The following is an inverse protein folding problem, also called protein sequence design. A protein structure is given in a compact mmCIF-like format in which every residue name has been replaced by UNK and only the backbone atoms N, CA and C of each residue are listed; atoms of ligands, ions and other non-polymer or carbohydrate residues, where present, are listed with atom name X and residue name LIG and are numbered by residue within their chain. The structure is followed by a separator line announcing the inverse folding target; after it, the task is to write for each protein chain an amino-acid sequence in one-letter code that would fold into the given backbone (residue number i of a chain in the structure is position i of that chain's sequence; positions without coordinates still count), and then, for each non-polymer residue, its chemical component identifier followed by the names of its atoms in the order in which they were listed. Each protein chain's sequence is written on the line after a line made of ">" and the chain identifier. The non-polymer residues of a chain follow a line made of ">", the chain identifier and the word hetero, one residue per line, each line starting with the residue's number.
data_IF_232716936842
#
_entry.id   IF_232716936842
#
_cell.length_a   1.000
_cell.length_b   1.000
_cell.length_c   1.000
_cell.angle_alpha   90.00
_cell.angle_beta   90.00
_cell.angle_gamma   90.00
#
_symmetry.space_group_name_H-M   'P 1'
#
loop_
_entity.id
_entity.type
_entity.pdbx_description
1 polymer ?
#
# COMPACT_ATOMS: atom_id res chain seq x y z
N UNK A 1 -33.10 33.80 28.64
CA UNK A 1 -32.12 35.19 28.74
C UNK A 1 -30.76 34.21 29.92
N UNK A 2 -29.72 35.06 29.91
CA UNK A 2 -28.80 34.08 30.41
C UNK A 2 -28.72 34.42 31.75
N UNK A 3 -28.64 34.01 32.75
CA UNK A 3 -29.28 34.51 34.21
C UNK A 3 -28.25 34.91 35.15
N UNK A 4 -27.12 35.27 34.02
CA UNK A 4 -25.37 35.38 34.86
C UNK A 4 -24.79 34.17 35.56
N UNK A 5 -25.55 33.30 36.63
CA UNK A 5 -24.85 32.45 37.22
C UNK A 5 -23.52 31.29 36.48
N UNK A 6 -23.35 30.91 37.12
CA UNK A 6 -22.17 29.47 36.27
C UNK A 6 -22.79 28.22 35.58
N UNK A 7 -22.60 28.40 34.41
CA UNK A 7 -22.70 26.88 33.73
C UNK A 7 -21.96 26.23 33.87
N UNK A 8 -23.27 24.96 34.59
CA UNK A 8 -22.79 23.72 35.18
C UNK A 8 -24.38 22.66 35.24
N UNK A 9 -23.70 21.82 34.78
CA UNK A 9 -24.29 20.50 34.16
C UNK A 9 -25.00 20.69 33.06
N UNK A 10 -26.07 19.91 32.40
CA UNK A 10 -26.43 20.00 30.80
C UNK A 10 -27.27 21.81 30.79
N UNK A 11 -26.54 22.45 29.81
CA UNK A 11 -27.10 23.40 29.34
C UNK A 11 -27.12 23.76 27.89
N UNK A 12 -28.06 24.96 27.24
CA UNK A 12 -27.96 25.46 26.21
C UNK A 12 -27.00 27.11 26.24
N UNK A 13 -25.89 27.27 25.69
CA UNK A 13 -25.40 28.68 25.21
C UNK A 13 -25.43 29.03 24.18
N UNK A 14 -25.71 30.32 23.68
CA UNK A 14 -26.02 31.13 22.55
C UNK A 14 -25.05 31.98 22.61
N UNK A 15 -24.04 32.17 21.39
CA UNK A 15 -23.14 33.15 21.57
C UNK A 15 -23.48 34.29 20.56
N UNK A 16 -23.69 35.21 20.45
CA UNK A 16 -23.21 36.37 19.50
C UNK A 16 -23.29 36.55 18.09
N UNK A 17 -22.48 35.54 17.53
CA UNK A 17 -22.10 35.29 16.22
C UNK A 17 -23.39 34.50 15.67
N UNK A 18 -24.41 33.45 16.54
CA UNK A 18 -24.58 32.60 16.35
C UNK A 18 -24.46 30.94 16.31
N UNK A 19 -23.70 30.69 17.36
CA UNK A 19 -23.02 30.09 17.95
C UNK A 19 -23.67 29.15 18.77
N UNK A 20 -24.18 27.91 19.17
CA UNK A 20 -24.70 27.12 19.95
C UNK A 20 -24.17 25.95 20.59
N UNK A 21 -24.01 25.83 21.81
CA UNK A 21 -23.57 24.56 22.31
C UNK A 21 -24.76 24.04 23.24
N UNK A 22 -25.11 22.72 23.01
CA UNK A 22 -26.33 22.40 23.92
C UNK A 22 -25.68 20.79 24.47
N UNK A 23 -25.35 20.85 25.96
CA UNK A 23 -24.54 19.90 26.08
C UNK A 23 -24.15 20.02 28.24
N UNK A 24 -23.02 19.40 28.55
CA UNK A 24 -22.64 19.50 30.26
C UNK A 24 -21.98 20.28 29.94
N UNK A 25 -21.91 21.55 30.81
CA UNK A 25 -20.68 21.94 31.36
C UNK A 25 -19.75 21.74 32.92
N UNK A 26 -18.74 22.41 32.62
CA UNK A 26 -18.32 22.06 34.64
C UNK A 26 -17.63 23.36 34.85
N UNK A 27 -17.53 24.25 35.56
CA UNK A 27 -16.92 25.36 35.90
C UNK A 27 -16.84 26.00 34.68
N UNK A 28 -18.18 26.58 34.26
CA UNK A 28 -18.06 27.45 33.21
C UNK A 28 -17.24 27.11 31.82
N UNK A 29 -17.20 25.76 31.62
CA UNK A 29 -16.52 24.93 30.61
C UNK A 29 -17.08 24.13 30.13
N UNK A 30 -17.43 23.28 28.91
CA UNK A 30 -17.73 22.82 28.29
C UNK A 30 -17.07 21.62 28.45
N UNK A 31 -18.02 20.58 29.05
CA UNK A 31 -17.61 19.33 29.07
C UNK A 31 -18.21 18.29 29.45
N UNK A 32 -17.76 16.98 29.21
CA UNK A 32 -18.66 15.61 28.95
C UNK A 32 -19.14 15.85 27.64
N UNK A 33 -20.61 14.91 27.10
CA UNK A 33 -21.48 15.10 25.67
C UNK A 33 -21.84 16.40 25.44
N UNK A 34 -22.03 16.80 24.35
CA UNK A 34 -22.48 17.76 24.10
C UNK A 34 -22.81 17.93 22.37
N UNK A 35 -23.43 18.85 21.93
CA UNK A 35 -23.38 19.11 20.64
C UNK A 35 -23.27 20.79 20.02
N UNK A 36 -21.96 21.04 19.41
CA UNK A 36 -21.37 22.66 19.08
C UNK A 36 -21.98 23.06 17.75
N UNK A 37 -22.56 23.48 17.23
CA UNK A 37 -23.07 24.36 16.51
C UNK A 37 -22.29 25.33 15.65
N UNK A 38 -21.46 25.40 15.09
CA UNK A 38 -20.54 27.21 14.69
C UNK A 38 -21.37 28.20 13.74
N UNK A 39 -21.17 29.22 13.84
CA UNK A 39 -21.71 30.09 12.90
C UNK A 39 -21.11 29.72 11.70
N UNK A 40 -19.92 29.25 11.29
CA UNK A 40 -19.27 28.93 10.24
C UNK A 40 -20.02 27.94 9.19
N UNK A 41 -20.72 27.24 10.15
CA UNK A 41 -21.95 25.89 9.59
C UNK A 41 -21.17 24.46 10.25
N UNK A 42 -19.93 24.36 11.03
CA UNK A 42 -19.45 23.11 11.37
C UNK A 42 -20.15 22.72 12.37
N UNK A 43 -20.23 21.65 12.64
CA UNK A 43 -21.03 20.83 13.62
C UNK A 43 -19.89 19.94 14.32
N UNK A 44 -19.91 19.76 15.72
CA UNK A 44 -19.51 18.21 16.21
C UNK A 44 -20.51 18.13 17.40
N UNK A 45 -20.55 16.82 17.32
CA UNK A 45 -21.47 15.61 18.23
C UNK A 45 -20.35 15.26 19.47
N UNK A 46 -19.74 15.17 20.53
CA UNK A 46 -19.18 14.27 20.98
C UNK A 46 -18.65 14.56 22.58
N UNK A 47 -17.72 14.04 22.98
CA UNK A 47 -17.59 14.38 24.62
C UNK A 47 -16.02 15.61 24.31
N UNK A 48 -16.46 16.69 25.39
CA UNK A 48 -15.67 17.74 25.38
C UNK A 48 -15.02 17.35 27.30
N UNK A 49 -13.86 18.57 27.15
CA UNK A 49 -13.28 18.49 27.85
C UNK A 49 -12.35 19.91 28.32
N UNK A 50 -12.37 20.17 29.41
CA UNK A 50 -12.25 21.96 29.44
C UNK A 50 -12.21 23.11 28.11
N UNK A 51 -13.66 22.82 27.29
CA UNK A 51 -13.91 23.61 26.23
C UNK A 51 -12.88 22.74 24.97
N UNK A 52 -12.34 22.05 24.94
CA UNK A 52 -11.49 21.20 23.86
C UNK A 52 -12.40 20.23 23.49
N UNK A 53 -12.49 19.41 22.11
CA UNK A 53 -12.85 18.22 21.96
C UNK A 53 -11.83 17.29 22.26
N UNK A 54 -12.30 15.97 22.83
CA UNK A 54 -11.64 15.32 23.96
C UNK A 54 -12.65 13.72 24.16
N UNK A 55 -11.83 12.55 23.43
CA UNK A 55 -12.67 11.22 23.51
C UNK A 55 -13.32 11.34 22.29
N UNK A 56 -14.19 10.88 21.74
CA UNK A 56 -15.42 10.14 20.84
C UNK A 56 -15.88 11.79 20.23
N UNK A 57 -15.71 11.49 18.83
CA UNK A 57 -16.96 12.61 18.16
C UNK A 57 -16.85 12.69 17.31
N UNK A 58 -17.92 13.40 16.30
CA UNK A 58 -18.21 13.65 14.88
C UNK A 58 -18.32 14.66 14.88
N UNK A 59 -17.36 15.46 14.02
CA UNK A 59 -17.32 16.85 13.34
C UNK A 59 -17.53 16.88 11.95
N UNK A 60 -18.12 17.33 11.30
CA UNK A 60 -19.26 17.33 10.23
C UNK A 60 -18.97 19.05 9.61
N UNK A 61 -18.30 19.36 8.82
CA UNK A 61 -18.00 20.57 7.55
C UNK A 61 -19.28 21.33 7.22
N UNK A 62 -19.11 22.38 6.83
CA UNK A 62 -20.36 23.03 5.85
C UNK A 62 -20.17 22.17 3.94
N UNK A 63 -18.93 22.16 3.77
CA UNK A 63 -18.12 22.03 2.65
C UNK A 63 -18.86 20.09 2.67
N UNK A 64 -19.59 19.18 3.58
CA UNK A 64 -19.29 17.51 3.15
C UNK A 64 -18.29 17.37 4.06
N UNK A 65 -16.70 17.58 4.04
CA UNK A 65 -16.65 16.73 5.08
C UNK A 65 -16.71 16.40 6.33
N UNK A 66 -16.13 15.34 6.76
CA UNK A 66 -17.03 14.68 8.02
C UNK A 66 -15.05 13.69 8.75
N UNK A 67 -15.81 14.13 9.88
CA UNK A 67 -14.51 13.17 10.59
C UNK A 67 -15.65 12.14 11.59
N UNK A 68 -14.87 11.33 11.85
CA UNK A 68 -15.70 10.36 12.94
C UNK A 68 -14.38 9.82 14.03
N UNK A 69 -14.22 9.72 14.66
CA UNK A 69 -13.20 9.31 15.91
C UNK A 69 -12.58 9.58 17.16
N UNK A 70 -11.81 9.52 17.74
CA UNK A 70 -11.24 10.21 18.85
C UNK A 70 -10.70 10.99 18.54
N UNK A 71 -10.30 11.86 20.00
CA UNK A 71 -9.92 12.98 19.71
C UNK A 71 -9.07 13.62 21.39
N UNK A 72 -8.19 13.91 21.33
CA UNK A 72 -7.64 14.86 22.60
C UNK A 72 -7.16 16.16 22.31
N UNK A 73 -7.39 16.70 23.06
CA UNK A 73 -7.21 18.19 23.12
C UNK A 73 -7.03 19.08 21.80
N UNK A 74 -8.53 18.95 21.29
CA UNK A 74 -9.18 19.83 20.19
C UNK A 74 -8.88 18.85 18.65
N UNK A 75 -7.15 17.72 18.95
CA UNK A 75 -6.72 16.76 17.67
C UNK A 75 -7.38 15.79 17.71
N UNK A 76 -7.63 15.46 16.52
CA UNK A 76 -7.75 13.88 15.66
C UNK A 76 -6.88 13.16 16.42
N UNK A 77 -7.11 12.05 17.21
CA UNK A 77 -6.01 11.00 17.56
C UNK A 77 -6.66 9.63 17.60
N UNK A 78 -5.82 8.64 18.14
CA UNK A 78 -6.60 7.12 18.35
C UNK A 78 -7.10 7.46 16.94
N UNK A 79 -8.03 6.07 16.93
CA UNK A 79 -8.78 4.99 15.70
C UNK A 79 -9.74 6.80 15.00
N UNK A 80 -9.85 6.93 14.25
CA UNK A 80 -10.80 7.76 13.28
C UNK A 80 -11.18 7.54 12.03
N UNK A 81 -12.14 7.91 11.49
CA UNK A 81 -12.68 7.66 9.94
C UNK A 81 -12.73 9.13 9.36
N UNK A 82 -11.88 9.70 8.17
CA UNK A 82 -12.04 10.65 7.83
C UNK A 82 -12.24 10.44 5.87
N UNK A 83 -13.77 11.58 5.71
CA UNK A 83 -14.62 11.41 4.88
C UNK A 83 -14.18 13.04 4.25
N UNK A 84 -13.57 13.14 3.03
CA UNK A 84 -13.34 14.41 2.07
C UNK A 84 -14.76 14.72 1.25
N UNK A 85 -14.87 15.65 0.77
CA UNK A 85 -16.02 16.22 0.17
C UNK A 85 -16.40 15.58 -0.89
N UNK A 86 -15.28 15.47 -1.86
CA UNK A 86 -14.89 14.53 -2.79
C UNK A 86 -15.24 13.51 -3.24
N UNK A 87 -15.46 12.60 -1.68
CA UNK A 87 -15.64 11.08 -1.38
C UNK A 87 -14.16 10.29 -1.39
N UNK A 88 -13.37 10.57 -1.23
CA UNK A 88 -11.54 9.62 -0.72
C UNK A 88 -12.21 9.80 0.55
N UNK A 89 -11.59 8.46 1.09
CA UNK A 89 -11.37 8.14 2.99
C UNK A 89 -10.34 7.79 3.56
N UNK A 90 -10.41 7.91 4.78
CA UNK A 90 -8.83 7.36 5.14
C UNK A 90 -9.68 6.56 6.26
N UNK A 91 -9.55 5.53 6.74
CA UNK A 91 -9.96 4.67 8.21
C UNK A 91 -8.57 4.38 8.50
N UNK A 92 -8.14 5.06 9.97
CA UNK A 92 -6.96 4.32 10.72
C UNK A 92 -6.22 4.80 12.34
N UNK A 93 -5.45 5.02 12.34
CA UNK A 93 -4.64 5.64 13.58
C UNK A 93 -4.68 7.05 13.15
N UNK A 94 -4.61 8.01 14.25
CA UNK A 94 -4.10 9.77 14.16
C UNK A 94 -3.25 9.44 15.18
N UNK A 95 -2.32 10.49 15.00
CA UNK A 95 -1.51 11.30 15.47
C UNK A 95 -1.74 12.70 15.73
N UNK A 96 -2.13 13.66 16.45
CA UNK A 96 -2.18 15.05 16.72
C UNK A 96 -2.63 15.56 14.98
N UNK A 97 -3.66 15.21 14.48
CA UNK A 97 -4.62 15.40 13.38
C UNK A 97 -3.48 15.16 12.05
N UNK A 98 -2.26 14.71 12.29
CA UNK A 98 -2.08 13.50 11.27
C UNK A 98 -2.14 12.22 11.49
N UNK A 99 -2.26 11.37 10.32
CA UNK A 99 -2.15 10.40 9.91
C UNK A 99 -0.86 8.73 10.33
N UNK A 100 -1.15 8.13 11.22
CA UNK A 100 -0.29 7.95 12.07
C UNK A 100 -0.52 6.56 12.25
N UNK A 101 0.67 5.41 12.13
CA UNK A 101 0.39 4.30 12.16
C UNK A 101 -0.60 2.97 11.10
N UNK A 102 -0.98 2.61 11.88
CA UNK A 102 -1.62 1.63 10.15
C UNK A 102 -3.09 2.31 9.95
N UNK A 103 -3.28 2.40 8.73
CA UNK A 103 -4.35 3.13 7.97
C UNK A 103 -4.70 2.44 6.24
N UNK A 104 -5.92 2.82 6.03
CA UNK A 104 -6.36 2.50 5.21
C UNK A 104 -6.98 4.03 3.90
N UNK A 105 -6.34 4.36 3.10
CA UNK A 105 -6.85 5.21 2.27
C UNK A 105 -7.09 4.53 1.11
N UNK A 106 -8.74 5.22 0.65
CA UNK A 106 -9.44 4.98 -0.32
C UNK A 106 -9.55 6.54 -0.89
N UNK A 107 -8.97 6.77 -2.18
CA UNK A 107 -9.25 7.84 -3.21
C UNK A 107 -10.20 7.51 -4.12
N UNK A 108 -11.19 8.97 -4.06
CA UNK A 108 -12.12 9.11 -5.40
C UNK A 108 -12.32 8.41 -6.76
N UNK A 109 -10.87 8.04 -7.16
CA UNK A 109 -10.66 7.72 -8.36
C UNK A 109 -10.34 5.67 -8.12
N UNK A 110 -10.99 5.37 -7.07
CA UNK A 110 -11.02 4.18 -6.70
C UNK A 110 -9.63 3.44 -6.63
N UNK A 111 -8.36 4.02 -6.24
CA UNK A 111 -6.74 3.76 -5.55
C UNK A 111 -7.24 3.20 -4.15
N UNK A 112 -6.50 2.35 -3.78
CA UNK A 112 -6.12 2.26 -2.55
C UNK A 112 -5.06 1.72 -1.88
N UNK A 113 -4.87 2.60 -0.90
CA UNK A 113 -3.50 2.06 0.06
C UNK A 113 -4.09 1.55 1.26
N UNK A 114 -3.30 0.48 1.86
CA UNK A 114 -3.62 -0.36 3.25
C UNK A 114 -1.90 -0.63 3.80
N UNK A 115 -1.68 0.16 4.74
CA UNK A 115 -0.13 0.18 5.17
C UNK A 115 0.07 1.39 6.36
N UNK A 116 1.31 1.50 6.77
CA UNK A 116 1.88 2.29 7.71
C UNK A 116 1.76 3.89 7.40
N UNK A 117 1.57 4.61 8.20
CA UNK A 117 2.06 6.15 8.15
C UNK A 117 2.69 6.74 9.19
N UNK A 118 3.40 7.59 9.01
CA UNK A 118 3.97 8.56 10.03
C UNK A 118 3.52 10.06 9.26
N UNK A 119 3.04 11.10 10.27
CA UNK A 119 3.09 12.51 9.82
C UNK A 119 2.26 12.20 8.16
N UNK A 120 1.31 11.81 8.18
CA UNK A 120 0.51 12.06 6.88
C UNK A 120 1.42 11.01 5.62
N UNK A 121 2.51 10.37 5.70
CA UNK A 121 3.30 9.69 4.62
C UNK A 121 3.57 8.59 4.91
N UNK A 122 3.43 7.85 3.46
CA UNK A 122 2.76 6.33 3.02
C UNK A 122 4.53 5.98 4.11
N UNK A 123 4.53 4.80 4.70
CA UNK A 123 5.64 4.39 5.36
C UNK A 123 6.21 2.85 5.22
N UNK A 124 7.23 2.04 5.37
CA UNK A 124 7.10 0.36 6.09
C UNK A 124 6.48 0.28 4.89
N UNK A 125 5.63 -1.19 5.43
CA UNK A 125 5.61 -2.02 4.39
C UNK A 125 3.38 -2.23 4.32
N UNK A 126 3.41 -1.86 2.88
CA UNK A 126 1.77 -1.53 2.27
C UNK A 126 1.85 -2.04 1.19
N UNK A 127 0.42 -1.94 0.97
CA UNK A 127 -0.63 -2.41 -0.61
C UNK A 127 -0.96 -1.38 -0.92
N UNK A 128 -0.68 -0.78 -2.09
CA UNK A 128 -1.77 0.02 -3.26
C UNK A 128 -1.97 -0.49 -4.47
N UNK A 129 -3.23 -0.65 -4.52
CA UNK A 129 -3.89 -0.91 -5.95
C UNK A 129 -4.39 0.49 -6.24
N UNK A 130 -3.52 1.06 -7.77
CA UNK A 130 -3.72 1.91 -8.23
C UNK A 130 -5.48 1.43 -9.49
N UNK A 131 -6.03 2.90 -9.63
CA UNK A 131 -7.09 2.79 -10.33
C UNK A 131 -6.95 2.18 -11.79
N UNK A 132 -5.97 1.92 -12.03
CA UNK A 132 -5.72 1.20 -13.83
C UNK A 132 -5.51 -0.28 -13.13
N UNK A 133 -5.84 -0.66 -12.23
CA UNK A 133 -5.95 -2.34 -12.01
C UNK A 133 -4.51 -3.05 -11.62
N UNK A 134 -3.83 -2.17 -11.38
CA UNK A 134 -2.44 -2.24 -11.03
C UNK A 134 -1.70 -2.17 -9.39
N UNK A 135 -1.38 -3.31 -8.79
CA UNK A 135 -1.27 -3.83 -7.52
C UNK A 135 0.24 -3.53 -7.02
N UNK A 136 0.78 -3.11 -6.08
CA UNK A 136 2.12 -3.04 -5.47
C UNK A 136 1.97 -3.72 -3.90
N UNK A 137 2.81 -4.29 -3.19
CA UNK A 137 2.69 -5.11 -1.98
C UNK A 137 4.55 -4.83 -1.86
N UNK A 138 4.88 -4.34 -0.57
CA UNK A 138 5.90 -4.09 -0.54
C UNK A 138 6.56 -2.66 0.38
N UNK A 139 7.58 -2.24 0.67
CA UNK A 139 8.40 -1.15 0.91
C UNK A 139 7.93 -0.02 0.44
N UNK A 140 7.59 0.85 1.68
CA UNK A 140 7.12 2.47 1.20
C UNK A 140 8.15 3.43 2.26
N UNK A 141 8.44 4.48 1.53
CA UNK A 141 9.08 5.58 1.87
C UNK A 141 8.74 7.00 1.59
N UNK A 142 8.57 8.02 2.36
CA UNK A 142 7.88 9.05 2.75
C UNK A 142 6.95 9.03 1.04
N UNK A 143 5.72 8.21 1.11
CA UNK A 143 4.63 8.07 -0.16
C UNK A 143 4.86 7.24 -1.35
N UNK A 144 6.58 6.97 -1.17
CA UNK A 144 7.12 6.10 -2.55
C UNK A 144 7.43 5.01 -1.87
N UNK A 145 7.50 3.99 -3.54
CA UNK A 145 7.81 2.40 -3.19
C UNK A 145 9.52 2.42 -3.12
N UNK A 146 9.62 1.70 -1.88
CA UNK A 146 11.26 1.15 -2.37
C UNK A 146 11.47 -0.59 -1.76
N UNK A 147 12.95 -0.10 -1.28
CA UNK A 147 12.92 -1.90 -0.80
C UNK A 147 13.06 -3.24 -1.97
N UNK A 148 12.23 -3.95 -1.47
CA UNK A 148 11.93 -4.88 -2.23
C UNK A 148 10.02 -4.81 -2.30
N UNK A 149 9.84 -5.32 -3.30
CA UNK A 149 8.31 -5.49 -3.61
C UNK A 149 7.97 -6.56 -4.81
N UNK A 150 6.29 -6.30 -4.54
CA UNK A 150 5.83 -7.19 -6.26
C UNK A 150 4.75 -5.93 -6.41
N UNK A 151 4.91 -5.61 -7.73
CA UNK A 151 3.97 -5.60 -8.70
C UNK A 151 2.96 -6.64 -9.28
N UNK A 152 1.72 -6.33 -9.05
CA UNK A 152 0.89 -7.29 -10.44
C UNK A 152 0.42 -6.21 -10.82
N UNK A 153 -0.03 -6.63 -12.55
CA UNK A 153 -0.42 -5.42 -13.29
C UNK A 153 -1.68 -6.45 -13.77
N UNK A 154 -2.91 -5.15 -13.94
CA UNK A 154 -3.64 -6.05 -14.45
C UNK A 154 -4.02 -6.55 -16.22
N UNK A 155 -3.14 -7.06 -16.62
CA UNK A 155 -2.81 -8.37 -17.64
C UNK A 155 -2.70 -9.46 -17.43
N UNK A 156 -2.12 -9.16 -16.06
CA UNK A 156 -1.36 -10.27 -15.12
C UNK A 156 -0.43 -10.55 -15.08
N UNK A 157 0.85 -9.68 -15.88
CA UNK A 157 2.23 -9.58 -15.94
C UNK A 157 2.74 -9.50 -14.30
N UNK A 158 3.92 -9.96 -13.54
CA UNK A 158 4.37 -9.65 -12.45
C UNK A 158 5.33 -9.38 -12.53
N UNK A 159 6.00 -8.03 -11.55
CA UNK A 159 7.45 -7.94 -11.29
C UNK A 159 7.56 -8.51 -9.51
N UNK A 160 8.92 -8.76 -9.30
CA UNK A 160 9.41 -8.93 -8.02
C UNK A 160 10.68 -8.80 -8.42
N UNK A 161 11.26 -7.67 -7.47
CA UNK A 161 12.31 -7.13 -7.02
C UNK A 161 12.69 -5.93 -6.17
N UNK A 162 13.68 -5.16 -6.41
CA UNK A 162 13.99 -3.99 -5.97
C UNK A 162 13.25 -2.51 -6.32
N UNK A 163 13.17 -1.45 -5.56
CA UNK A 163 12.62 -0.40 -6.09
C UNK A 163 13.57 0.71 -5.29
N UNK A 164 13.64 1.75 -5.85
CA UNK A 164 13.82 3.15 -6.11
C UNK A 164 12.92 4.10 -6.41
N UNK A 165 12.86 4.99 -5.39
CA UNK A 165 11.76 5.79 -5.69
C UNK A 165 10.79 6.32 -6.87
N UNK A 166 9.82 4.83 -6.58
CA UNK A 166 8.58 4.02 -7.26
C UNK A 166 9.17 3.55 -8.41
N UNK A 167 10.50 3.58 -9.02
CA UNK A 167 10.96 2.56 -9.77
C UNK A 167 11.97 1.40 -9.69
N UNK A 168 11.55 0.41 -10.50
CA UNK A 168 12.29 -0.74 -10.69
C UNK A 168 14.08 -0.57 -10.49
N UNK A 169 14.43 -1.11 -10.17
CA UNK A 169 15.90 -0.69 -9.42
C UNK A 169 16.78 -2.37 -8.93
N UNK A 170 17.98 -2.27 -9.92
CA UNK A 170 18.71 -3.34 -8.94
C UNK A 170 17.84 -4.48 -9.51
N UNK A 171 18.14 -5.66 -9.19
CA UNK A 171 18.02 -7.08 -9.22
C UNK A 171 16.55 -7.31 -9.23
N UNK A 172 15.94 -7.93 -10.64
CA UNK A 172 14.50 -7.95 -10.25
C UNK A 172 13.47 -9.55 -11.31
N UNK A 173 12.84 -9.84 -10.98
CA UNK A 173 12.32 -10.72 -11.87
C UNK A 173 11.19 -10.45 -12.83
N UNK A 174 10.46 -10.11 -14.09
CA UNK A 174 9.18 -10.10 -14.30
C UNK A 174 8.80 -11.47 -15.06
N UNK A 175 7.67 -11.79 -14.84
CA UNK A 175 6.32 -12.51 -15.10
C UNK A 175 5.92 -12.08 -16.17
N UNK A 176 6.25 -12.16 -17.74
CA UNK A 176 4.95 -11.49 -18.34
C UNK A 176 3.48 -12.69 -18.77
N UNK A 177 2.01 -11.89 -18.97
CA UNK A 177 1.33 -12.93 -19.18
C UNK A 177 1.22 -14.13 -20.16
N UNK A 178 1.91 -13.10 -20.90
CA UNK A 178 2.04 -14.33 -22.03
C UNK A 178 3.00 -15.74 -22.08
N UNK A 179 3.60 -15.88 -21.11
CA UNK A 179 4.35 -17.30 -20.38
C UNK A 179 5.91 -16.61 -20.51
N UNK A 180 5.92 -15.12 -21.11
CA UNK A 180 7.82 -14.78 -21.14
C UNK A 180 8.20 -14.18 -19.79
N UNK A 181 9.51 -14.37 -19.74
CA UNK A 181 9.94 -14.06 -18.11
C UNK A 181 11.52 -13.36 -18.89
N UNK A 182 11.57 -12.32 -17.64
CA UNK A 182 12.75 -12.16 -17.34
C UNK A 182 12.99 -11.79 -15.88
N UNK A 183 14.81 -12.05 -15.88
CA UNK A 183 16.09 -12.29 -15.03
C UNK A 183 17.39 -11.15 -14.61
N UNK A 184 16.88 -10.51 -14.34
CA UNK A 184 18.07 -9.57 -14.25
C UNK A 184 18.39 -8.14 -13.39
N UNK A 185 18.74 -6.96 -14.34
CA UNK A 185 19.32 -6.01 -13.47
C UNK A 185 18.38 -4.85 -13.84
N UNK A 186 17.91 -4.09 -13.10
CA UNK A 186 17.09 -2.74 -13.81
C UNK A 186 17.55 -1.52 -13.48
N UNK A 187 17.28 -0.73 -14.46
CA UNK A 187 17.35 0.77 -14.15
C UNK A 187 16.06 1.91 -14.57
N UNK A 188 15.83 2.65 -13.45
CA UNK A 188 14.68 3.09 -13.97
C UNK A 188 13.37 2.54 -14.55
N UNK A 189 12.82 1.72 -14.41
CA UNK A 189 12.05 0.89 -14.86
C UNK A 189 12.32 -0.33 -16.09
N UNK A 190 13.87 0.34 -16.63
CA UNK A 190 14.43 -0.56 -18.20
C UNK A 190 15.39 -1.60 -17.20
N UNK A 191 15.22 -3.12 -18.16
CA UNK A 191 16.12 -3.39 -18.34
C UNK A 191 17.49 -3.53 -18.52
N UNK A 192 18.68 -3.67 -17.55
CA UNK A 192 20.02 -3.06 -17.24
C UNK A 192 21.07 -4.15 -16.87
N UNK A 193 22.38 -3.65 -17.39
CA UNK A 193 23.16 -4.56 -16.66
C UNK A 193 23.06 -6.11 -17.13
N UNK A 194 23.21 -7.27 -16.03
CA UNK A 194 23.26 -8.62 -17.08
C UNK A 194 21.78 -9.33 -16.55
N UNK A 195 21.38 -10.49 -17.56
CA UNK A 195 19.71 -10.74 -17.46
C UNK A 195 19.85 -11.49 -18.58
N UNK A 196 18.95 -12.92 -18.26
CA UNK A 196 18.38 -13.92 -18.96
C UNK A 196 16.84 -13.60 -19.16
N UNK A 197 16.15 -13.49 -20.22
CA UNK A 197 15.11 -13.43 -20.59
C UNK A 197 14.65 -14.50 -21.30
N UNK A 198 13.40 -15.39 -21.02
CA UNK A 198 12.96 -16.39 -21.53
C UNK A 198 11.65 -16.31 -22.40
N UNK A 199 11.73 -16.58 -23.64
CA UNK A 199 10.25 -17.14 -24.41
C UNK A 199 9.65 -18.18 -23.60
N UNK A 200 8.40 -18.06 -24.40
CA UNK A 200 7.11 -19.04 -23.93
C UNK A 200 7.22 -20.21 -24.41
N UNK A 201 8.35 -20.71 -25.26
CA UNK A 201 9.07 -21.82 -25.86
C UNK A 201 10.12 -22.22 -25.35
N UNK A 202 10.59 -21.85 -24.34
CA UNK A 202 11.62 -21.95 -23.49
C UNK A 202 13.47 -22.02 -23.80
N UNK A 203 12.76 -21.31 -25.24
CA UNK A 203 14.30 -20.39 -25.83
C UNK A 203 14.58 -19.65 -24.67
N UNK A 204 16.29 -19.07 -24.16
CA UNK A 204 16.60 -17.93 -23.52
C UNK A 204 17.27 -17.35 -24.08
N UNK A 205 17.71 -16.49 -23.74
CA UNK A 205 18.74 -15.25 -23.74
C UNK A 205 19.36 -15.11 -22.69
N UNK A 206 20.84 -15.11 -22.53
CA UNK A 206 21.70 -14.44 -21.44
C UNK A 206 22.66 -13.72 -21.91
N UNK A 207 22.97 -12.24 -21.03
CA UNK A 207 23.53 -11.25 -21.55
C UNK A 207 23.64 -9.87 -21.08
N UNK A 208 23.97 -9.20 -21.64
CA UNK A 208 24.06 -7.50 -21.27
C UNK A 208 22.68 -7.14 -21.76
N UNK A 209 22.46 -5.80 -20.75
CA UNK A 209 21.06 -5.31 -21.52
C UNK A 209 21.44 -3.30 -21.22
N UNK A 210 20.90 -2.83 -22.10
CA UNK A 210 20.98 -1.33 -22.10
C UNK A 210 20.14 -0.22 -22.60
N UNK A 211 19.69 0.46 -21.54
CA UNK A 211 18.21 0.98 -21.36
C UNK A 211 17.25 -0.07 -22.14
N UNK A 212 16.65 -1.19 -22.11
CA UNK A 212 15.52 -2.04 -22.10
C UNK A 212 16.20 -2.98 -23.36
N UNK A 213 17.12 -2.27 -24.37
CA UNK A 213 17.41 -3.51 -25.53
C UNK A 213 19.03 -4.38 -25.15
N UNK A 214 18.59 -5.80 -25.22
CA UNK A 214 19.88 -6.52 -25.51
C UNK A 214 20.61 -6.22 -26.20
N UNK A 215 22.41 -6.07 -25.46
CA UNK A 215 23.10 -6.02 -26.40
C UNK A 215 23.87 -7.22 -27.27
N UNK A 216 24.45 -7.70 -26.30
CA UNK A 216 25.54 -9.04 -26.41
C UNK A 216 25.01 -10.26 -25.80
N UNK A 217 25.05 -11.07 -26.07
CA UNK A 217 24.77 -12.60 -25.35
C UNK A 217 25.01 -13.70 -25.98
N UNK A 218 24.31 -14.63 -25.49
CA UNK A 218 24.11 -16.06 -26.01
C UNK A 218 22.63 -16.73 -26.02
N UNK A 219 22.10 -17.44 -26.75
CA UNK A 219 20.99 -18.16 -26.63
C UNK A 219 20.86 -19.48 -26.33
N UNK A 220 20.22 -20.19 -25.51
CA UNK A 220 20.50 -21.09 -25.10
C UNK A 220 18.79 -21.84 -25.60
N UNK A 221 18.67 -22.93 -26.60
CA UNK A 221 17.58 -23.66 -26.38
C UNK A 221 16.87 -24.71 -25.46
N UNK A 222 15.51 -24.86 -25.40
CA UNK A 222 15.50 -26.29 -25.19
C UNK A 222 16.04 -27.19 -25.54
N UNK A 223 16.42 -28.02 -24.58
CA UNK A 223 17.32 -29.13 -24.82
C UNK A 223 18.97 -28.75 -24.73
N UNK A 224 19.29 -27.76 -24.10
CA UNK A 224 21.06 -27.38 -23.79
C UNK A 224 22.02 -27.51 -24.80
N UNK A 225 21.32 -26.84 -26.05
CA UNK A 225 22.20 -26.21 -27.20
C UNK A 225 22.03 -25.09 -27.21
N UNK A 226 23.29 -24.71 -27.46
CA UNK A 226 23.76 -23.27 -27.28
C UNK A 226 24.05 -22.68 -29.25
N UNK A 227 23.65 -21.53 -28.87
CA UNK A 227 23.59 -20.99 -30.17
C UNK A 227 25.22 -19.88 -29.99
N UNK A 228 25.59 -19.13 -30.87
CA UNK A 228 26.62 -18.61 -31.15
C UNK A 228 26.60 -16.85 -29.98
N UNK A 229 27.37 -16.07 -29.72
CA UNK A 229 27.78 -14.71 -29.28
C UNK A 229 26.48 -14.22 -30.32
N UNK A 230 25.96 -13.38 -29.97
CA UNK A 230 24.90 -12.58 -30.82
C UNK A 230 24.76 -11.23 -30.12
N UNK A 231 25.09 -10.35 -31.07
CA UNK A 231 24.97 -8.80 -30.85
C UNK A 231 24.00 -8.00 -30.99
N UNK A 232 23.33 -7.14 -30.59
CA UNK A 232 21.93 -6.72 -31.52
C UNK A 232 22.40 -4.71 -31.22
N UNK A 233 21.48 -4.30 -32.59
CA UNK A 233 22.62 -2.90 -32.72
C UNK A 233 21.24 -2.19 -31.38
N UNK A 234 22.00 -1.08 -31.20
CA UNK A 234 21.94 -0.37 -30.22
C UNK A 234 20.51 0.69 -30.67
N UNK A 235 20.39 0.86 -31.72
CA UNK A 235 19.18 1.74 -31.94
C UNK A 235 18.28 1.01 -32.37
N UNK A 236 17.69 0.06 -32.35
CA UNK A 236 16.61 -0.84 -32.71
C UNK A 236 15.72 -0.35 -30.91
N UNK A 237 14.41 -0.61 -31.25
CA UNK A 237 13.10 -0.70 -30.37
C UNK A 237 13.83 -2.08 -29.67
N UNK A 238 13.48 -2.73 -28.27
CA UNK A 238 13.80 -3.21 -27.56
C UNK A 238 13.11 -4.78 -27.95
N UNK A 239 11.60 -4.31 -27.88
CA UNK A 239 10.86 -5.40 -28.90
C UNK A 239 11.75 -6.42 -30.26
N UNK A 240 11.46 -5.35 -31.12
CA UNK A 240 12.25 -5.16 -32.41
C UNK A 240 13.63 -6.41 -32.06
N UNK A 241 14.56 -5.92 -31.41
CA UNK A 241 16.01 -6.46 -30.98
C UNK A 241 15.21 -8.20 -30.53
N UNK A 242 14.72 -7.87 -29.73
CA UNK A 242 14.37 -9.45 -28.95
C UNK A 242 13.51 -10.43 -29.80
N UNK A 243 12.80 -10.04 -31.08
CA UNK A 243 12.19 -10.59 -32.10
C UNK A 243 13.34 -11.02 -33.14
N UNK A 244 13.78 -10.05 -33.09
CA UNK A 244 15.79 -10.39 -34.44
C UNK A 244 16.22 -11.81 -33.56
N UNK A 245 16.39 -11.64 -32.50
CA UNK A 245 17.09 -12.65 -31.77
C UNK A 245 16.03 -14.19 -31.93
N UNK A 246 14.98 -13.75 -31.65
CA UNK A 246 14.36 -14.94 -31.72
C UNK A 246 14.28 -15.40 -32.95
N UNK A 247 14.56 -14.62 -34.17
CA UNK A 247 14.05 -15.54 -35.53
C UNK A 247 15.13 -15.93 -35.75
N UNK A 248 16.42 -15.11 -35.73
CA UNK A 248 17.68 -15.63 -35.81
C UNK A 248 17.96 -17.55 -34.76
N UNK A 249 17.89 -17.14 -33.78
CA UNK A 249 17.58 -19.01 -33.18
C UNK A 249 16.39 -19.42 -34.12
N UNK A 250 15.29 -19.13 -34.22
CA UNK A 250 14.79 -20.30 -35.32
C UNK A 250 15.39 -20.60 -37.02
N UNK A 251 16.08 -19.73 -37.35
CA UNK A 251 16.64 -20.34 -38.84
C UNK A 251 17.68 -20.81 -38.18
N UNK A 252 18.45 -20.54 -37.21
CA UNK A 252 19.63 -21.74 -36.59
C UNK A 252 19.49 -23.13 -36.27
N UNK A 253 18.19 -23.38 -35.95
CA UNK A 253 17.59 -24.54 -35.18
C UNK A 253 17.58 -25.52 -37.10
N UNK A 254 16.66 -24.78 -37.90
CA UNK A 254 16.06 -25.19 -39.22
C UNK A 254 17.60 -25.59 -39.69
N UNK A 255 18.47 -25.03 -39.71
CA UNK A 255 19.82 -25.07 -40.48
C UNK A 255 20.39 -26.63 -40.04
N UNK A 256 20.28 -26.95 -38.86
CA UNK A 256 20.94 -28.13 -37.81
C UNK A 256 20.11 -29.47 -38.02
N UNK A 257 18.48 -29.36 -37.91
CA UNK A 257 17.73 -30.30 -38.33
C UNK A 257 18.46 -30.81 -40.00
N UNK A 258 18.62 -29.42 -40.99
CA UNK A 258 18.38 -29.94 -42.34
C UNK A 258 19.98 -30.65 -42.36
N UNK A 259 21.07 -30.73 -41.72
CA UNK A 259 22.69 -30.69 -41.76
C UNK A 259 22.46 -31.96 -41.19
N UNK A 260 22.43 -32.37 -40.42
CA UNK A 260 22.70 -33.88 -39.46
C UNK A 260 23.87 -34.14 -38.77
N UNK A 261 24.31 -32.76 -38.29
CA UNK A 261 25.92 -33.05 -37.52
C UNK A 261 25.20 -33.27 -36.01
N UNK A 262 25.69 -34.55 -35.93
CA UNK A 262 26.01 -34.89 -34.17
C UNK A 262 27.26 -34.43 -33.68
N UNK A 263 26.98 -33.31 -32.91
CA UNK A 263 28.35 -32.67 -32.49
C UNK A 263 28.03 -32.22 -31.30
N UNK A 264 28.55 -32.80 -30.15
CA UNK A 264 27.98 -32.86 -28.81
C UNK A 264 28.72 -31.17 -28.66
N UNK A 265 28.35 -30.38 -27.68
CA UNK A 265 28.77 -28.97 -26.88
C UNK A 265 28.53 -29.22 -25.97
N UNK A 266 29.17 -27.81 -25.61
CA UNK A 266 29.64 -28.15 -24.08
C UNK A 266 28.48 -27.70 -23.22
N UNK A 267 28.74 -28.40 -22.02
CA UNK A 267 27.11 -28.33 -21.36
C UNK A 267 27.04 -26.74 -20.93
N UNK A 268 25.29 -26.20 -20.98
CA UNK A 268 25.18 -24.87 -20.76
C UNK A 268 26.36 -24.41 -19.07
N UNK A 269 26.58 -23.42 -19.20
CA UNK A 269 26.98 -22.99 -17.52
C UNK A 269 25.77 -23.00 -16.68
N UNK A 270 25.62 -23.96 -15.79
CA UNK A 270 24.84 -24.55 -14.36
C UNK A 270 23.95 -23.16 -13.84
N UNK A 271 22.70 -23.22 -15.02
CA UNK A 271 21.79 -22.98 -14.30
C UNK A 271 21.29 -22.98 -12.58
N UNK A 272 22.29 -22.86 -11.73
CA UNK A 272 21.66 -23.42 -10.16
C UNK A 272 20.53 -22.34 -10.14
N UNK A 273 19.70 -23.17 -10.07
CA UNK A 273 18.17 -23.35 -9.67
C UNK A 273 17.16 -22.44 -10.62
N UNK A 274 16.26 -23.46 -11.02
CA UNK A 274 15.00 -23.57 -10.17
C UNK A 274 14.92 -22.47 -9.04
N UNK A 275 15.11 -21.01 -9.41
CA UNK A 275 14.24 -20.07 -8.80
C UNK A 275 12.91 -20.24 -9.00
N UNK A 276 11.78 -21.47 -8.18
CA UNK A 276 11.16 -21.27 -7.92
C UNK A 276 10.93 -20.20 -7.42
N UNK A 277 9.65 -19.05 -7.97
CA UNK A 277 9.37 -17.73 -7.33
C UNK A 277 9.62 -17.59 -5.94
N UNK A 278 10.54 -17.22 -5.42
CA UNK A 278 10.58 -16.74 -4.24
C UNK A 278 9.50 -16.50 -3.57
N UNK A 279 9.49 -17.80 -2.41
CA UNK A 279 8.46 -17.71 -1.82
C UNK A 279 7.65 -16.09 -1.50
N UNK A 280 6.19 -15.80 -2.01
CA UNK A 280 5.73 -14.64 -1.54
C UNK A 280 5.92 -14.32 -0.24
N UNK A 281 6.42 -13.78 0.52
CA UNK A 281 5.76 -13.56 2.23
C UNK A 281 4.74 -13.90 2.34
N UNK A 282 4.21 -14.49 3.41
CA UNK A 282 2.99 -15.18 3.36
C UNK A 282 1.79 -14.08 3.23
N UNK A 283 0.88 -14.13 2.91
CA UNK A 283 0.01 -13.01 2.52
C UNK A 283 -0.18 -12.32 4.09
N UNK A 284 0.08 -11.11 4.18
CA UNK A 284 -0.06 -10.92 5.55
C UNK A 284 -1.51 -11.18 6.11
N UNK A 285 -1.63 -11.78 7.45
CA UNK A 285 -3.28 -12.61 7.42
C UNK A 285 -4.11 -10.62 7.41
N UNK A 286 -5.33 -11.39 6.20
CA UNK A 286 -6.34 -10.41 6.46
C UNK A 286 -7.30 -10.56 7.22
N UNK A 287 -8.23 -10.17 7.72
CA UNK A 287 -8.96 -10.36 8.99
C UNK A 287 -7.96 -10.71 10.56
N UNK A 288 -7.66 -9.83 11.49
CA UNK A 288 -8.90 -9.35 12.37
C UNK A 288 -10.12 -8.95 11.69
N UNK A 289 -11.28 -9.22 12.25
CA UNK A 289 -12.37 -7.93 12.35
C UNK A 289 -11.79 -7.00 13.49
N UNK A 290 -12.08 -5.86 13.28
CA UNK A 290 -11.69 -4.73 14.38
C UNK A 290 -12.92 -5.05 15.21
N UNK A 291 -12.77 -6.07 16.34
CA UNK A 291 -13.85 -6.48 17.17
C UNK A 291 -14.58 -5.24 17.27
N UNK A 292 -15.97 -5.02 16.74
CA UNK A 292 -16.97 -4.09 17.42
C UNK A 292 -16.90 -4.16 18.70
N UNK A 293 -16.83 -3.72 20.03
CA UNK A 293 -16.73 -3.98 21.40
C UNK A 293 -17.58 -3.01 21.51
N UNK A 294 -18.98 -3.91 21.27
CA UNK A 294 -19.97 -3.36 21.83
C UNK A 294 -21.00 -4.02 22.44
N UNK A 295 -20.90 -3.58 24.03
CA UNK A 295 -21.24 -3.97 25.31
C UNK A 295 -21.37 -5.39 25.73
N UNK A 296 -21.07 -5.63 27.39
CA UNK A 296 -21.73 -6.17 28.00
C UNK A 296 -21.37 -5.19 29.87
N UNK A 297 -23.19 -4.60 29.55
CA UNK A 297 -23.30 -4.23 31.40
C UNK A 297 -24.52 -5.16 31.88
N UNK A 298 -24.79 -5.16 32.73
CA UNK A 298 -25.77 -6.52 33.70
C UNK A 298 -24.73 -7.66 34.19
N UNK A 299 -24.90 -8.02 34.83
CA UNK A 299 -25.91 -7.36 36.22
C UNK A 299 -25.69 -8.43 37.46
N UNK A 300 -25.44 -8.28 39.10
CA UNK A 300 -26.00 -8.98 39.77
C UNK A 300 -25.44 -10.33 39.89
N UNK A 301 -24.71 -10.23 41.38
CA UNK A 301 -24.27 -11.61 42.02
C UNK A 301 -23.88 -11.38 43.21
N UNK A 302 -24.93 -11.26 44.52
CA UNK A 302 -24.75 -10.81 45.68
C UNK A 302 -23.88 -11.90 46.72
N UNK A 303 -22.99 -10.94 47.98
CA UNK A 303 -22.35 -11.63 48.89
C UNK A 303 -21.87 -10.12 50.16
N UNK A 304 -23.05 -10.28 51.04
CA UNK A 304 -23.03 -9.73 52.20
C UNK A 304 -21.95 -9.40 52.86
N UNK A 305 -22.21 -8.32 54.04
CA UNK A 305 -21.19 -7.91 54.89
C UNK A 305 -20.55 -9.07 56.33
N UNK A 306 -20.11 -9.53 56.75
CA UNK A 306 -19.77 -10.11 57.89
C UNK A 306 -18.54 -9.71 58.80
N UNK A 307 -18.84 -9.05 59.80
CA UNK A 307 -17.64 -8.32 60.35
C UNK A 307 -16.96 -9.37 61.23
N UNK A 308 -15.97 -9.27 61.85
CA UNK A 308 -14.85 -9.61 62.30
C UNK A 308 -14.03 -8.45 63.14
N UNK A 309 -13.74 -8.58 64.28
CA UNK A 309 -13.25 -7.53 65.26
C UNK A 309 -11.71 -7.83 65.36
N UNK A 310 -11.07 -6.69 66.03
CA UNK A 310 -9.86 -6.80 66.76
C UNK A 310 -8.31 -6.88 66.26
N UNK A 311 -7.23 -6.16 66.48
CA UNK A 311 -7.08 -5.72 67.49
C UNK A 311 -6.69 -4.35 67.34
#
# INVERSE_FOLDING_TARGET
>A
EDDGGPLEGFRIKIWRDGSRYCGEWVNNKMSGYGQMRWADGRRYEGFWNENRCNGRGVLTYKDGRRYEGEYRDDKMHGRGQYYWAEGARYQGLYRDHKKHGRGVMTWKTGGRYDGDYVEDKMTGYGMMTWADGRRYEGEWYEGRCTGKGVTTFKSGSRYVGSYVRDKMEGRGYYAFADGRRYEGDYLGNQKHGRGVYMWADGVLFTGTWQRGSPVKGILLFPGGLCARTVTTESDLCPDVALQRLLDQAKAWLEERHRGGAGGELPAPPAIQNQTLLPELPPPFHLNQPVAAGAGAAAAAGGGGPAGGRRA
#
